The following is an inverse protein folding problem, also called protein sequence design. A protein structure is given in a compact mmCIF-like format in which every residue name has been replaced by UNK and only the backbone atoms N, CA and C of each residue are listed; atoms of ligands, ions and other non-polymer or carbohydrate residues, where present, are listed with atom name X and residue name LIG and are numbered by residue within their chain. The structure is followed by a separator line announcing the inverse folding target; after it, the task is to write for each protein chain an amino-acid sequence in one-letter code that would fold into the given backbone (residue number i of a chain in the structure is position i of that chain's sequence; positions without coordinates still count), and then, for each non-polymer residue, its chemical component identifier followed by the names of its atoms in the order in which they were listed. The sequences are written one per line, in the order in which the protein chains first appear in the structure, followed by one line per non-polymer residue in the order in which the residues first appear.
data_IF_914971478490
#
_entry.id   IF_914971478490
#
_cell.length_a   1.000
_cell.length_b   1.000
_cell.length_c   1.000
_cell.angle_alpha   90.00
_cell.angle_beta   90.00
_cell.angle_gamma   90.00
#
_symmetry.space_group_name_H-M   'P 1'
#
loop_
_entity.id
_entity.type
_entity.pdbx_description
1 polymer ?
#
# COMPACT_ATOMS: atom_id res chain seq x y z
N UNK A 1 -6.99 -9.72 14.60
CA UNK A 1 -6.63 -10.73 13.36
C UNK A 1 -6.52 -10.51 12.25
N UNK A 2 -6.16 -9.46 11.40
CA UNK A 2 -5.94 -9.76 9.84
C UNK A 2 -5.76 -10.50 8.93
N UNK A 3 -6.65 -10.59 8.11
CA UNK A 3 -6.13 -12.03 7.25
C UNK A 3 -4.85 -11.91 6.48
N UNK A 4 -4.51 -13.20 7.04
CA UNK A 4 -3.34 -13.56 6.74
C UNK A 4 -3.01 -13.92 5.00
N UNK A 5 -2.33 -13.58 4.36
CA UNK A 5 -2.49 -13.71 2.87
C UNK A 5 -2.19 -15.10 2.79
N UNK A 6 -3.19 -15.90 1.94
CA UNK A 6 -3.08 -17.05 1.48
C UNK A 6 -2.87 -17.68 -0.27
N UNK A 7 -2.29 -18.45 -0.52
CA UNK A 7 -2.12 -19.01 -1.87
C UNK A 7 -3.42 -20.21 -2.44
N UNK A 8 -4.46 -19.58 -2.12
CA UNK A 8 -5.47 -20.84 -1.78
C UNK A 8 -5.87 -21.77 -2.76
N UNK A 9 -5.75 -21.84 -3.95
CA UNK A 9 -5.44 -22.69 -4.94
C UNK A 9 -4.32 -23.28 -4.97
N UNK A 10 -3.28 -22.85 -4.56
CA UNK A 10 -2.28 -23.99 -4.55
C UNK A 10 -2.27 -24.55 -3.05
N UNK A 11 -3.11 -24.35 -2.34
CA UNK A 11 -3.18 -24.82 -1.20
C UNK A 11 -4.53 -26.41 -1.22
N UNK A 12 -5.32 -25.99 -2.03
CA UNK A 12 -6.47 -26.40 -2.31
C UNK A 12 -6.27 -27.46 -3.49
N UNK A 13 -5.33 -27.36 -4.48
CA UNK A 13 -5.20 -28.06 -6.07
C UNK A 13 -5.35 -29.78 -5.76
N UNK A 14 -3.96 -30.08 -4.83
CA UNK A 14 -3.82 -31.48 -3.91
C UNK A 14 -4.73 -32.07 -4.05
N UNK A 15 -5.35 -31.78 -3.45
CA UNK A 15 -6.66 -32.50 -2.79
C UNK A 15 -7.54 -32.71 -3.90
N UNK A 16 -8.02 -31.58 -4.31
CA UNK A 16 -8.69 -31.15 -5.84
C UNK A 16 -8.35 -32.61 -7.13
N UNK A 17 -7.12 -32.45 -7.19
CA UNK A 17 -6.66 -33.49 -8.38
C UNK A 17 -6.51 -34.47 -8.03
N UNK A 18 -6.67 -35.31 -6.39
CA UNK A 18 -6.52 -36.28 -5.76
C UNK A 18 -8.24 -36.75 -5.74
N UNK A 19 -8.83 -36.26 -5.47
CA UNK A 19 -10.46 -36.80 -5.12
C UNK A 19 -10.69 -36.66 -6.63
N UNK A 20 -10.83 -35.80 -7.21
CA UNK A 20 -11.18 -36.08 -9.18
C UNK A 20 -10.22 -37.24 -9.65
N UNK A 21 -9.12 -37.98 -9.69
CA UNK A 21 -8.58 -38.83 -9.80
C UNK A 21 -9.49 -40.32 -9.46
N UNK A 22 -9.88 -39.87 -8.16
CA UNK A 22 -10.10 -41.00 -7.47
C UNK A 22 -11.95 -41.49 -7.48
N UNK A 23 -12.13 -40.33 -8.41
CA UNK A 23 -14.40 -40.02 -8.21
C UNK A 23 -14.74 -40.05 -7.13
N UNK A 24 -13.58 -39.32 -5.90
CA UNK A 24 -14.75 -39.24 -5.17
C UNK A 24 -15.63 -37.49 -5.11
N UNK A 25 -15.37 -36.53 -5.74
CA UNK A 25 -16.05 -35.64 -6.31
C UNK A 25 -16.12 -35.34 -7.32
N UNK A 26 -17.02 -34.67 -8.37
CA UNK A 26 -16.76 -34.03 -9.61
C UNK A 26 -16.19 -32.47 -9.59
N UNK A 27 -16.19 -32.09 -10.22
CA UNK A 27 -15.86 -30.67 -10.60
C UNK A 27 -16.87 -29.56 -10.14
N UNK A 28 -18.29 -29.39 -10.19
CA UNK A 28 -19.52 -29.18 -9.74
C UNK A 28 -19.45 -29.14 -8.23
N UNK A 29 -19.04 -30.35 -7.67
CA UNK A 29 -19.37 -30.57 -6.10
C UNK A 29 -17.86 -29.66 -5.61
N UNK A 30 -16.60 -29.77 -6.27
CA UNK A 30 -15.83 -28.50 -5.87
C UNK A 30 -16.01 -27.48 -6.03
N UNK A 31 -16.88 -26.58 -6.80
CA UNK A 31 -17.59 -25.95 -6.80
C UNK A 31 -18.11 -25.53 -5.73
N UNK A 32 -19.23 -26.28 -5.36
CA UNK A 32 -20.49 -25.56 -4.46
C UNK A 32 -19.33 -26.10 -3.14
N UNK A 33 -18.31 -26.63 -3.06
CA UNK A 33 -17.69 -26.63 -1.40
C UNK A 33 -16.90 -25.31 -1.43
N UNK A 34 -16.38 -24.91 -2.71
CA UNK A 34 -15.61 -23.65 -2.62
C UNK A 34 -16.50 -22.45 -2.22
N UNK A 35 -18.10 -22.49 -2.59
CA UNK A 35 -18.74 -21.55 -2.41
C UNK A 35 -19.06 -21.41 -1.09
N UNK A 36 -19.20 -22.52 -0.64
CA UNK A 36 -19.95 -22.89 1.15
C UNK A 36 -18.47 -22.38 1.90
N UNK A 37 -17.30 -21.90 1.31
CA UNK A 37 -16.33 -22.05 2.11
C UNK A 37 -16.53 -20.39 1.87
N UNK A 38 -16.72 -19.44 0.97
CA UNK A 38 -16.71 -18.01 0.42
C UNK A 38 -18.00 -17.68 1.09
N UNK A 39 -19.11 -18.80 1.72
CA UNK A 39 -20.01 -18.02 2.76
C UNK A 39 -19.88 -18.29 3.97
N UNK A 40 -18.56 -18.83 4.38
CA UNK A 40 -18.32 -18.88 6.09
C UNK A 40 -17.63 -17.49 5.79
N UNK A 41 -16.27 -17.18 5.13
CA UNK A 41 -15.97 -16.15 4.79
C UNK A 41 -17.06 -14.97 5.22
N UNK A 42 -17.68 -14.68 4.36
CA UNK A 42 -18.85 -13.89 4.71
C UNK A 42 -19.00 -13.60 5.88
N UNK A 43 -19.64 -15.14 6.50
CA UNK A 43 -21.01 -14.87 7.86
C UNK A 43 -19.65 -14.67 8.57
N UNK A 44 -18.69 -14.92 8.99
CA UNK A 44 -17.60 -13.97 10.38
C UNK A 44 -17.57 -12.23 9.69
N UNK A 45 -17.69 -11.67 8.91
CA UNK A 45 -18.17 -10.22 9.17
C UNK A 45 -16.56 -9.28 8.92
N UNK A 46 -15.56 -10.58 8.10
CA UNK A 46 -14.03 -9.85 8.10
C UNK A 46 -14.11 -9.49 6.58
N UNK A 47 -14.14 -8.14 6.83
CA UNK A 47 -13.89 -7.45 5.58
C UNK A 47 -12.99 -7.56 4.46
N UNK A 48 -11.42 -7.76 5.34
CA UNK A 48 -10.62 -7.83 4.43
C UNK A 48 -9.98 -8.57 4.67
N UNK A 49 -10.44 -10.09 4.45
CA UNK A 49 -9.79 -11.61 3.50
C UNK A 49 -9.53 -11.57 2.94
N UNK A 50 -8.30 -11.23 2.87
CA UNK A 50 -7.40 -11.60 0.94
C UNK A 50 -6.95 -12.91 0.31
N UNK A 51 -7.86 -13.27 -0.33
CA UNK A 51 -6.88 -15.11 -1.07
C UNK A 51 -6.38 -14.43 -2.33
N UNK A 52 -5.25 -14.91 -2.39
CA UNK A 52 -3.93 -15.04 -3.32
C UNK A 52 -4.10 -16.20 -4.17
N UNK A 53 -4.38 -15.95 -5.49
CA UNK A 53 -4.72 -17.35 -6.64
C UNK A 53 -3.34 -16.87 -7.87
N UNK A 54 -3.28 -18.31 -8.32
CA UNK A 54 -2.25 -17.95 -9.74
C UNK A 54 -0.84 -17.78 -9.64
N UNK A 55 -0.05 -16.96 -10.49
CA UNK A 55 1.08 -16.41 -10.55
C UNK A 55 1.72 -17.60 -10.90
N UNK A 56 3.39 -17.39 -10.72
CA UNK A 56 4.29 -18.21 -11.73
C UNK A 56 5.73 -18.80 -10.44
N UNK A 57 6.25 -19.64 -10.38
CA UNK A 57 7.10 -20.16 -10.35
C UNK A 57 8.40 -19.43 -10.45
N UNK A 58 9.56 -20.03 -9.75
CA UNK A 58 10.62 -19.11 -9.97
C UNK A 58 11.65 -19.67 -11.53
N UNK A 59 10.90 -20.24 -12.36
CA UNK A 59 11.03 -20.74 -13.37
C UNK A 59 10.28 -20.29 -14.54
N UNK A 60 9.52 -19.83 -13.90
CA UNK A 60 8.59 -19.19 -15.00
C UNK A 60 7.25 -19.93 -15.68
N UNK A 61 6.77 -20.66 -14.96
CA UNK A 61 6.13 -21.80 -15.26
C UNK A 61 4.30 -21.45 -14.71
N UNK A 62 3.48 -21.44 -15.03
CA UNK A 62 2.33 -21.07 -14.65
C UNK A 62 2.02 -21.83 -13.77
N UNK A 63 1.98 -21.80 -12.19
CA UNK A 63 1.51 -21.98 -11.17
C UNK A 63 -0.68 -21.97 -11.13
N UNK A 64 -0.87 -21.60 -11.85
CA UNK A 64 -2.71 -21.77 -12.22
C UNK A 64 -3.09 -22.86 -12.53
N UNK A 65 -4.27 -23.33 -12.03
CA UNK A 65 -4.93 -24.32 -12.05
C UNK A 65 -6.36 -24.38 -12.24
N UNK A 66 -6.91 -25.80 -12.33
CA UNK A 66 -8.35 -25.60 -12.24
C UNK A 66 -9.10 -25.14 -11.01
N UNK A 67 -8.43 -25.64 -10.13
CA UNK A 67 -8.70 -24.41 -8.81
C UNK A 67 -8.94 -23.21 -8.76
N UNK A 68 -8.21 -22.78 -9.70
CA UNK A 68 -7.76 -21.17 -10.06
C UNK A 68 -8.78 -20.56 -10.28
N UNK A 69 -9.86 -21.54 -11.28
CA UNK A 69 -10.55 -20.77 -12.03
C UNK A 69 -12.01 -21.35 -11.30
N UNK A 70 -12.12 -22.31 -10.42
CA UNK A 70 -13.30 -22.71 -9.25
C UNK A 70 -13.45 -21.35 -8.41
N UNK A 71 -12.08 -20.85 -8.30
CA UNK A 71 -12.27 -19.81 -6.88
C UNK A 71 -12.52 -19.05 -7.47
N UNK A 72 -12.79 -18.59 -9.11
CA UNK A 72 -13.28 -17.44 -9.24
C UNK A 72 -14.91 -17.40 -9.63
N UNK A 73 -14.46 -18.88 -10.37
CA UNK A 73 -16.38 -19.20 -10.27
C UNK A 73 -17.46 -19.07 -9.47
N UNK A 74 -16.32 -19.65 -8.10
CA UNK A 74 -16.88 -19.23 -6.60
C UNK A 74 -17.93 -18.09 -6.20
N UNK A 75 -16.36 -16.82 -6.80
CA UNK A 75 -17.03 -15.49 -6.21
C UNK A 75 -17.49 -14.85 -7.04
N UNK A 76 -18.01 -15.55 -8.45
CA UNK A 76 -19.52 -14.49 -9.64
C UNK A 76 -20.33 -15.55 -8.51
N UNK A 77 -20.41 -17.19 -8.14
CA UNK A 77 -21.43 -17.62 -8.27
C UNK A 77 -22.30 -16.75 -6.42
N UNK A 78 -21.28 -16.78 -5.40
CA UNK A 78 -21.85 -16.69 -4.21
C UNK A 78 -21.79 -15.17 -4.43
N UNK A 79 -21.33 -13.83 -4.91
CA UNK A 79 -21.37 -12.85 -4.94
C UNK A 79 -21.06 -12.31 -3.53
N UNK A 80 -20.53 -13.02 -2.69
CA UNK A 80 -20.36 -11.54 -1.72
C UNK A 80 -19.32 -10.77 -1.67
N UNK A 81 -19.52 -9.72 -0.64
CA UNK A 81 -18.41 -9.18 -0.93
C UNK A 81 -16.67 -9.59 -0.43
N UNK A 82 -16.58 -10.85 0.24
CA UNK A 82 -15.84 -11.22 0.49
C UNK A 82 -15.91 -12.47 0.11
N UNK A 83 -14.67 -12.98 0.51
CA UNK A 83 -13.14 -13.48 0.23
C UNK A 83 -12.95 -12.20 -1.00
N UNK A 84 -12.06 -11.21 -0.69
CA UNK A 84 -11.25 -10.68 -1.77
C UNK A 84 -10.43 -11.22 -2.33
N UNK A 85 -10.35 -11.58 -4.10
CA UNK A 85 -9.45 -12.24 -4.70
C UNK A 85 -8.05 -11.72 -5.78
N UNK A 86 -7.27 -11.82 -5.17
CA UNK A 86 -5.96 -11.32 -6.25
C UNK A 86 -5.66 -12.31 -6.81
N UNK A 87 -5.53 -12.15 -8.21
CA UNK A 87 -5.21 -12.85 -8.95
C UNK A 87 -3.66 -12.10 -9.73
N UNK A 88 -2.38 -13.18 -9.15
CA UNK A 88 -0.96 -12.92 -9.83
C UNK A 88 -1.00 -13.69 -11.21
N UNK A 89 -0.64 -12.28 -11.82
CA UNK A 89 -0.73 -12.29 -13.51
C UNK A 89 1.18 -12.65 -13.91
N UNK A 90 1.27 -13.29 -15.02
CA UNK A 90 2.83 -13.24 -15.76
C UNK A 90 2.30 -13.61 -16.99
N UNK A 91 3.07 -13.34 -18.18
CA UNK A 91 3.66 -13.48 -19.84
C UNK A 91 2.91 -14.86 -20.07
N UNK A 92 2.82 -15.62 -19.06
CA UNK A 92 2.35 -17.34 -19.65
C UNK A 92 1.05 -17.15 -19.13
N UNK A 93 0.48 -16.81 -18.41
CA UNK A 93 -1.22 -17.49 -17.87
C UNK A 93 -1.82 -18.00 -18.86
N UNK A 94 -2.31 -18.97 -18.23
CA UNK A 94 -3.56 -19.51 -19.40
C UNK A 94 -4.86 -18.80 -19.49
N UNK A 95 -4.99 -18.84 -20.77
CA UNK A 95 -5.66 -17.88 -21.36
C UNK A 95 -7.29 -18.15 -20.88
N UNK A 96 -7.34 -19.76 -20.55
CA UNK A 96 -8.92 -19.69 -19.75
C UNK A 96 -8.74 -18.84 -18.51
N UNK A 97 -8.05 -18.80 -17.61
CA UNK A 97 -7.49 -18.37 -16.14
C UNK A 97 -7.94 -16.79 -16.63
N UNK A 98 -7.11 -15.99 -17.27
CA UNK A 98 -7.41 -14.63 -18.02
C UNK A 98 -8.75 -14.16 -18.02
N UNK A 99 -9.47 -15.46 -19.15
CA UNK A 99 -10.83 -14.97 -20.00
C UNK A 99 -11.84 -15.22 -18.83
N UNK A 100 -11.66 -16.08 -17.94
CA UNK A 100 -12.19 -15.96 -16.52
C UNK A 100 -12.23 -15.22 -15.08
N UNK A 101 -11.20 -14.65 -14.94
CA UNK A 101 -11.03 -13.05 -14.54
C UNK A 101 -11.73 -11.97 -14.99
N UNK A 102 -11.84 -11.68 -16.46
CA UNK A 102 -12.14 -10.89 -17.28
C UNK A 102 -13.97 -11.07 -16.45
N UNK A 103 -14.22 -12.10 -16.95
CA UNK A 103 -15.93 -12.53 -17.03
C UNK A 103 -16.34 -11.90 -15.65
N UNK A 104 -15.23 -12.40 -14.36
CA UNK A 104 -15.63 -11.82 -13.07
C UNK A 104 -15.35 -10.17 -12.17
N UNK A 105 -14.42 -9.41 -13.30
CA UNK A 105 -14.54 -8.30 -13.21
C UNK A 105 -15.84 -7.62 -13.93
N UNK A 106 -16.19 -8.37 -14.87
CA UNK A 106 -17.52 -7.72 -15.73
C UNK A 106 -18.91 -8.20 -15.03
N UNK A 107 -18.64 -9.12 -13.90
CA UNK A 107 -19.79 -8.90 -12.68
C UNK A 107 -19.88 -8.09 -11.87
N UNK A 108 -19.53 -6.94 -11.96
CA UNK A 108 -18.89 -5.93 -10.97
C UNK A 108 -18.66 -5.99 -9.37
N UNK A 109 -17.61 -6.79 -9.22
CA UNK A 109 -17.77 -7.25 -7.49
C UNK A 109 -16.75 -6.51 -7.49
N UNK A 110 -15.96 -5.68 -8.51
CA UNK A 110 -14.37 -5.17 -7.63
C UNK A 110 -13.21 -6.19 -7.60
N UNK A 111 -13.47 -7.19 -7.87
CA UNK A 111 -12.19 -8.28 -7.84
C UNK A 111 -12.13 -9.00 -9.11
N UNK A 112 -10.90 -9.48 -9.20
CA UNK A 112 -9.88 -9.94 -8.89
C UNK A 112 -9.19 -8.83 -8.83
N UNK A 113 -8.41 -8.38 -7.96
CA UNK A 113 -7.28 -7.54 -7.62
C UNK A 113 -5.71 -8.24 -9.02
N UNK A 114 -5.35 -7.42 -9.79
CA UNK A 114 -4.53 -7.71 -10.69
C UNK A 114 -3.14 -7.84 -9.99
N UNK A 115 -2.03 -8.35 -10.04
CA UNK A 115 -0.75 -8.78 -9.76
C UNK A 115 0.04 -8.72 -10.55
N UNK A 116 1.26 -7.84 -10.86
CA UNK A 116 1.81 -8.18 -11.95
C UNK A 116 3.03 -9.07 -11.04
N UNK A 117 3.89 -10.60 -11.51
CA UNK A 117 4.68 -11.41 -10.82
C UNK A 117 5.83 -10.39 -11.06
N UNK A 118 6.85 -10.17 -11.91
CA UNK A 118 7.28 -9.18 -12.60
C UNK A 118 7.97 -8.08 -11.83
N UNK A 119 6.72 -7.41 -11.00
CA UNK A 119 7.14 -6.31 -10.51
C UNK A 119 7.00 -6.70 -8.96
N UNK A 120 6.05 -7.46 -8.50
CA UNK A 120 5.66 -8.28 -7.14
C UNK A 120 7.20 -8.81 -6.44
N UNK A 121 7.63 -9.93 -7.36
CA UNK A 121 8.48 -10.52 -7.19
C UNK A 121 9.76 -9.51 -6.59
N UNK A 122 10.19 -8.41 -7.76
CA UNK A 122 11.41 -7.82 -7.81
C UNK A 122 10.99 -7.11 -6.73
N UNK A 123 9.95 -6.75 -5.91
CA UNK A 123 9.78 -5.60 -4.97
C UNK A 123 10.43 -6.13 -3.90
N UNK A 124 9.81 -7.46 -3.54
CA UNK A 124 10.60 -8.57 -2.45
C UNK A 124 11.79 -8.86 -2.49
N UNK A 125 12.42 -8.94 -3.37
CA UNK A 125 13.19 -9.38 -3.76
C UNK A 125 14.23 -8.11 -3.11
N UNK A 126 14.37 -7.13 -3.60
CA UNK A 126 14.76 -5.51 -3.39
C UNK A 126 14.79 -5.11 -1.54
N UNK A 127 13.40 -5.66 -0.93
CA UNK A 127 13.45 -5.49 0.21
C UNK A 127 14.46 -6.64 0.99
N UNK A 128 15.06 -7.59 0.17
CA UNK A 128 15.74 -8.67 1.17
C UNK A 128 15.48 -9.87 1.22
N UNK A 129 14.21 -10.30 0.39
CA UNK A 129 13.54 -11.52 0.72
C UNK A 129 14.38 -12.29 -0.46
N UNK A 130 14.84 -14.05 -0.27
CA UNK A 130 15.08 -14.61 -1.24
C UNK A 130 14.50 -15.22 -2.97
N UNK A 131 14.95 -15.26 -3.68
CA UNK A 131 14.45 -15.27 -5.36
C UNK A 131 13.24 -16.36 -4.67
N UNK A 132 13.36 -17.40 -4.47
CA UNK A 132 12.67 -18.50 -3.73
C UNK A 132 11.02 -17.84 -2.99
N UNK A 133 11.68 -17.53 -2.11
CA UNK A 133 10.56 -16.96 -1.27
C UNK A 133 9.55 -16.35 -1.91
N UNK A 134 10.16 -15.07 -2.93
CA UNK A 134 9.99 -13.74 -3.55
C UNK A 134 8.88 -14.45 -4.46
N UNK A 135 9.02 -15.32 -5.29
CA UNK A 135 7.31 -16.37 -5.82
C UNK A 135 6.76 -16.79 -4.96
N UNK A 136 6.45 -17.04 -3.66
CA UNK A 136 5.64 -17.67 -2.87
C UNK A 136 5.05 -16.62 -1.83
N UNK A 137 4.99 -15.10 -2.78
CA UNK A 137 4.39 -14.21 -2.54
C UNK A 137 2.76 -14.27 -2.21
N UNK A 138 2.56 -13.89 -1.05
CA UNK A 138 0.62 -13.62 -1.29
C UNK A 138 0.62 -12.61 -1.18
N UNK A 139 -1.08 -11.93 -1.48
CA UNK A 139 -1.75 -10.66 -0.24
C UNK A 139 -2.42 -10.96 0.86
N UNK A 140 -2.06 -10.15 1.68
CA UNK A 140 -3.09 -9.78 2.90
C UNK A 140 -3.53 -8.88 3.08
N UNK A 141 -4.83 -8.87 3.76
CA UNK A 141 -5.84 -7.01 4.21
C UNK A 141 -6.02 -6.59 3.05
N UNK A 142 -6.08 -5.55 2.75
CA UNK A 142 -6.59 -5.14 1.23
C UNK A 142 -5.95 -5.67 0.07
N UNK A 143 -4.52 -5.76 0.01
CA UNK A 143 -3.67 -6.08 -0.96
C UNK A 143 -2.57 -6.31 -0.95
N UNK A 144 -2.06 -6.12 0.42
CA UNK A 144 -0.58 -5.69 0.78
C UNK A 144 0.24 -7.14 0.73
N UNK A 145 1.81 -7.44 -0.13
CA UNK A 145 2.45 -8.26 -0.43
C UNK A 145 3.00 -8.83 0.84
N UNK A 146 3.38 -10.27 1.13
CA UNK A 146 3.72 -10.79 2.20
C UNK A 146 4.26 -11.89 1.90
N UNK A 147 5.42 -12.47 2.78
CA UNK A 147 5.71 -14.31 2.29
C UNK A 147 4.93 -14.85 3.64
N UNK A 148 3.80 -15.41 3.73
CA UNK A 148 3.25 -16.07 4.18
C UNK A 148 3.99 -17.38 4.92
N UNK A 149 3.96 -17.10 6.39
CA UNK A 149 4.39 -18.12 7.57
C UNK A 149 6.09 -17.97 7.23
N UNK A 150 6.68 -16.98 6.48
CA UNK A 150 7.97 -16.88 6.88
C UNK A 150 7.65 -15.39 6.96
N UNK A 151 7.33 -14.53 6.98
CA UNK A 151 7.50 -13.18 7.32
C UNK A 151 6.92 -12.38 8.25
N UNK A 152 7.45 -11.78 8.83
CA UNK A 152 6.66 -10.52 10.40
C UNK A 152 6.34 -9.64 8.73
N UNK A 153 5.38 -8.94 8.88
CA UNK A 153 4.98 -7.71 7.53
C UNK A 153 4.15 -7.20 8.67
N UNK A 154 4.31 -6.37 9.37
CA UNK A 154 3.70 -4.94 9.70
C UNK A 154 2.99 -4.12 8.47
N UNK A 155 2.43 -4.24 7.60
CA UNK A 155 2.36 -3.20 6.40
C UNK A 155 1.46 -2.29 6.44
N UNK A 156 1.26 -1.89 8.29
CA UNK A 156 0.57 -0.84 8.23
C UNK A 156 1.21 0.24 9.48
N UNK A 157 2.48 -0.03 9.85
CA UNK A 157 3.12 0.60 11.02
C UNK A 157 2.95 2.23 11.13
N UNK A 158 3.16 2.61 9.83
CA UNK A 158 3.01 4.25 9.60
C UNK A 158 2.27 4.79 8.48
N UNK A 159 1.77 5.62 8.55
CA UNK A 159 0.73 6.64 7.31
C UNK A 159 1.52 8.17 7.52
N UNK A 160 2.41 8.52 6.39
CA UNK A 160 2.83 9.87 6.33
C UNK A 160 2.14 10.53 4.95
N UNK A 161 1.31 11.41 5.17
CA UNK A 161 0.50 12.36 4.75
C UNK A 161 1.41 13.53 4.07
N UNK A 162 1.54 13.75 2.73
CA UNK A 162 2.65 14.44 1.88
C UNK A 162 1.77 15.61 1.89
N UNK A 163 0.08 15.67 1.24
CA UNK A 163 -0.08 17.24 1.72
C UNK A 163 0.21 17.64 3.04
N UNK A 164 -0.33 17.11 4.36
CA UNK A 164 -0.20 17.78 5.76
C UNK A 164 1.43 18.50 5.53
N UNK A 165 2.48 17.64 5.04
CA UNK A 165 3.80 18.20 5.18
C UNK A 165 3.70 19.82 4.77
N UNK A 166 3.34 19.74 3.37
CA UNK A 166 3.24 20.84 2.58
C UNK A 166 2.54 21.75 2.95
N UNK A 167 1.08 21.81 4.10
CA UNK A 167 0.42 22.72 4.10
C UNK A 167 1.24 23.54 5.86
N UNK A 168 2.03 22.37 6.34
CA UNK A 168 2.71 23.00 7.69
C UNK A 168 4.21 23.85 6.80
N UNK A 169 4.58 23.28 5.53
CA UNK A 169 5.55 24.27 5.25
C UNK A 169 4.88 25.80 4.68
N UNK A 170 3.60 25.93 4.06
CA UNK A 170 3.40 26.81 3.67
C UNK A 170 2.71 27.53 4.93
N UNK A 171 2.60 27.14 6.16
CA UNK A 171 1.90 27.48 7.54
C UNK A 171 2.82 28.05 8.58
N UNK A 172 4.72 27.78 7.98
CA UNK A 172 5.28 28.05 8.55
C UNK A 172 5.25 27.02 10.45
N UNK A 173 5.22 25.88 10.07
CA UNK A 173 5.01 24.78 10.99
C UNK A 173 3.79 25.07 11.62
N UNK A 174 2.74 26.00 10.91
CA UNK A 174 1.46 25.85 11.88
C UNK A 174 0.20 25.04 11.22
N UNK A 175 -0.54 23.96 11.70
CA UNK A 175 -1.40 23.55 11.26
C UNK A 175 -2.71 25.13 10.89
N UNK A 176 -3.23 24.96 9.75
CA UNK A 176 -3.89 25.97 9.45
C UNK A 176 -5.38 25.81 10.11
N UNK A 177 -5.85 24.38 10.45
CA UNK A 177 -7.01 24.17 10.97
C UNK A 177 -6.90 24.44 12.57
N UNK A 178 -5.57 23.93 12.96
CA UNK A 178 -5.87 23.95 14.48
C UNK A 178 -5.11 25.04 15.22
N UNK A 179 -4.53 25.70 14.35
CA UNK A 179 -3.47 26.39 15.16
C UNK A 179 -1.84 25.79 15.79
N UNK A 180 -2.54 23.87 15.79
CA UNK A 180 -0.97 23.61 16.65
C UNK A 180 0.53 23.89 15.54
N UNK A 181 1.49 23.77 16.63
CA UNK A 181 2.61 23.98 15.86
C UNK A 181 2.93 23.06 15.95
N UNK A 182 4.00 22.76 15.37
CA UNK A 182 4.41 21.42 14.58
C UNK A 182 6.08 21.97 14.46
N UNK A 183 7.10 21.01 14.80
CA UNK A 183 8.41 20.92 14.65
C UNK A 183 8.46 20.32 13.38
N UNK A 184 9.52 21.61 12.60
CA UNK A 184 9.73 21.32 11.38
C UNK A 184 11.51 20.77 11.48
N UNK A 185 12.19 20.28 10.28
CA UNK A 185 13.70 20.15 10.30
C UNK A 185 14.35 21.89 10.40
N UNK A 186 14.01 22.76 9.46
CA UNK A 186 14.51 23.86 9.45
C UNK A 186 12.78 24.79 9.26
N UNK A 187 13.39 26.16 10.20
CA UNK A 187 13.19 27.39 9.64
C UNK A 187 12.80 28.21 8.84
N UNK A 188 11.98 28.07 7.91
CA UNK A 188 12.58 28.92 6.68
C UNK A 188 10.97 29.71 6.67
N UNK A 189 10.60 30.73 6.25
CA UNK A 189 9.41 31.81 5.97
C UNK A 189 9.35 31.53 4.16
N UNK A 190 8.31 31.09 3.95
CA UNK A 190 7.78 30.44 2.61
C UNK A 190 7.74 31.45 1.62
N UNK A 191 7.39 32.85 2.31
CA UNK A 191 7.00 33.96 1.15
C UNK A 191 8.32 34.77 0.96
N UNK A 192 9.34 34.17 1.59
CA UNK A 192 10.99 34.88 0.86
C UNK A 192 11.36 33.90 -0.01
N UNK A 193 10.81 32.72 -0.43
CA UNK A 193 11.44 32.22 -1.22
C UNK A 193 11.04 32.73 -2.88
N UNK A 194 12.08 33.07 -3.79
CA UNK A 194 11.95 33.75 -4.74
C UNK A 194 11.50 32.43 -5.83
N UNK A 195 12.18 31.48 -6.02
CA UNK A 195 11.78 30.34 -7.13
C UNK A 195 11.04 29.34 -6.47
N UNK A 196 10.53 28.17 -7.49
CA UNK A 196 9.60 27.11 -6.88
C UNK A 196 10.90 26.33 -6.49
N UNK A 197 12.14 25.75 -6.83
CA UNK A 197 12.92 25.37 -6.53
C UNK A 197 13.04 25.45 -5.27
N UNK A 198 13.49 26.24 -4.57
CA UNK A 198 13.78 26.77 -3.09
C UNK A 198 12.77 25.95 -2.48
N UNK A 199 11.50 26.16 -2.16
CA UNK A 199 10.10 25.77 -1.83
C UNK A 199 10.10 23.96 -1.98
N UNK A 200 10.64 23.36 -3.68
CA UNK A 200 10.68 21.94 -4.17
C UNK A 200 11.54 21.44 -3.05
N UNK A 201 12.92 21.86 -2.95
CA UNK A 201 13.97 21.35 -2.16
C UNK A 201 13.46 21.27 -0.78
N UNK A 202 12.57 22.53 0.14
CA UNK A 202 12.86 22.65 1.29
C UNK A 202 11.67 21.61 1.37
N UNK A 203 10.59 21.09 0.61
CA UNK A 203 9.38 19.99 0.82
C UNK A 203 10.15 18.49 1.19
N UNK A 204 11.31 18.38 0.22
CA UNK A 204 11.47 17.45 0.31
C UNK A 204 12.92 16.96 1.38
N UNK A 205 13.58 18.03 1.96
CA UNK A 205 14.34 17.35 2.88
C UNK A 205 13.22 17.41 4.11
N UNK A 206 12.15 18.44 4.30
CA UNK A 206 11.19 18.22 5.24
C UNK A 206 10.45 15.98 5.22
N UNK A 207 10.35 15.99 3.86
CA UNK A 207 9.62 14.88 3.86
C UNK A 207 10.74 13.81 4.31
N UNK A 208 12.36 14.15 4.13
CA UNK A 208 13.13 12.90 4.52
C UNK A 208 13.33 13.09 6.37
N UNK A 209 13.19 14.12 6.67
CA UNK A 209 13.10 14.46 8.00
C UNK A 209 11.97 13.41 8.87
N UNK A 210 11.13 13.69 8.11
CA UNK A 210 9.70 13.52 8.38
C UNK A 210 9.97 11.90 8.69
N UNK A 211 9.80 11.45 7.57
CA UNK A 211 10.58 9.59 6.94
C UNK A 211 11.56 9.34 8.52
N UNK A 212 12.67 9.98 8.79
CA UNK A 212 13.83 9.98 9.91
C UNK A 212 12.60 9.24 11.21
N UNK A 213 12.37 10.64 11.57
CA UNK A 213 11.25 11.01 12.83
C UNK A 213 10.31 9.41 12.98
N UNK A 214 9.51 9.27 11.46
CA UNK A 214 8.53 7.95 12.07
C UNK A 214 9.55 6.86 12.13
N UNK A 215 10.34 6.63 11.38
CA UNK A 215 11.40 5.14 11.51
C UNK A 215 11.91 5.06 12.90
N UNK A 216 12.44 6.29 13.42
CA UNK A 216 12.54 5.84 14.80
C UNK A 216 11.56 6.06 16.12
N UNK A 217 10.64 6.61 15.70
CA UNK A 217 9.54 6.38 16.16
C UNK A 217 8.83 4.43 16.48
N UNK A 218 8.92 3.89 15.33
CA UNK A 218 8.41 2.57 14.69
C UNK A 218 9.46 1.69 15.54
N UNK A 219 10.84 2.07 15.26
CA UNK A 219 11.92 1.26 15.94
C UNK A 219 11.90 1.17 17.62
N UNK A 220 11.46 2.25 18.47
CA UNK A 220 11.06 2.50 19.36
C UNK A 220 9.88 1.51 19.85
N UNK A 221 8.68 1.79 19.26
CA UNK A 221 7.71 0.88 19.02
C UNK A 221 7.84 -0.91 19.27
N UNK A 222 8.91 -1.06 18.47
CA UNK A 222 9.02 -2.65 18.44
C UNK A 222 9.54 -3.41 19.73
N UNK A 223 10.06 -2.24 20.24
CA UNK A 223 10.33 -2.74 21.51
C UNK A 223 9.78 -3.07 22.21
N UNK A 224 8.52 -1.60 22.44
CA UNK A 224 7.36 -2.31 23.41
C UNK A 224 6.51 -2.85 23.38
N UNK A 225 6.51 -3.34 21.92
CA UNK A 225 5.31 -5.03 21.76
C UNK A 225 6.10 -6.03 21.60
N UNK A 226 7.32 -6.86 21.92
CA UNK A 226 8.16 -7.76 22.31
C UNK A 226 7.73 -7.88 23.88
N UNK A 227 7.76 -6.82 24.61
CA UNK A 227 7.65 -6.76 26.05
C UNK A 227 6.24 -6.89 26.39
N UNK A 228 5.36 -6.72 26.10
CA UNK A 228 4.05 -6.58 26.44
C UNK A 228 3.09 -6.94 25.59
N UNK A 229 3.09 -7.54 24.07
CA UNK A 229 2.48 -8.67 23.38
C UNK A 229 2.89 -9.53 22.46
N UNK A 230 3.64 -10.52 23.05
CA UNK A 230 4.21 -11.87 22.50
C UNK A 230 2.98 -12.15 22.00
N UNK A 231 3.44 -13.21 20.99
CA UNK A 231 2.66 -13.91 19.94
C UNK A 231 3.08 -15.41 19.88
N UNK A 232 3.22 -16.08 21.16
CA UNK A 232 3.79 -17.28 21.36
C UNK A 232 3.07 -18.63 20.54
N UNK A 233 1.94 -18.59 20.24
CA UNK A 233 0.98 -19.38 19.52
C UNK A 233 1.31 -19.57 17.70
N UNK A 234 1.18 -17.95 17.23
CA UNK A 234 1.68 -17.87 15.84
C UNK A 234 3.07 -17.93 15.68
N UNK A 235 3.98 -17.83 16.63
CA UNK A 235 5.56 -17.80 16.55
C UNK A 235 5.59 -19.41 16.24
N UNK A 236 4.89 -20.59 17.49
CA UNK A 236 5.22 -21.90 17.01
C UNK A 236 4.64 -22.31 15.93
N UNK A 237 3.95 -21.51 14.58
CA UNK A 237 3.95 -21.98 13.97
C UNK A 237 4.09 -21.22 12.52
N UNK A 238 5.20 -20.24 13.06
CA UNK A 238 5.52 -19.54 11.49
C UNK A 238 7.08 -19.73 11.56
N UNK A 239 8.24 -20.35 10.68
CA UNK A 239 9.53 -20.48 9.95
C UNK A 239 10.18 -19.59 10.70
N UNK A 240 11.38 -20.11 11.04
CA UNK A 240 12.21 -19.69 12.04
C UNK A 240 12.01 -19.22 13.44
N UNK A 241 10.96 -18.78 13.83
CA UNK A 241 10.78 -18.54 15.15
C UNK A 241 11.12 -19.22 16.04
N UNK A 242 10.55 -20.78 15.84
CA UNK A 242 11.80 -22.22 16.91
C UNK A 242 12.97 -21.95 16.88
N UNK A 243 13.68 -21.89 15.66
CA UNK A 243 14.93 -21.89 15.48
C UNK A 243 15.82 -20.91 15.60
N UNK A 244 15.22 -20.13 15.84
CA UNK A 244 15.66 -18.80 16.62
C UNK A 244 15.22 -18.31 18.11
N UNK A 245 14.63 -19.07 18.67
CA UNK A 245 13.77 -19.13 19.86
C UNK A 245 13.33 -17.96 20.34
N UNK A 246 12.79 -16.96 19.83
CA UNK A 246 12.54 -15.84 19.62
C UNK A 246 10.82 -15.42 18.76
N UNK A 247 10.23 -14.75 19.94
CA UNK A 247 8.94 -14.38 19.14
C UNK A 247 8.89 -13.91 17.80
N UNK A 248 8.04 -13.79 16.95
CA UNK A 248 7.35 -13.49 16.16
C UNK A 248 7.74 -11.64 16.00
N UNK A 249 7.50 -11.19 17.43
CA UNK A 249 7.22 -9.81 17.55
C UNK A 249 9.27 -9.46 17.29
N UNK A 250 9.83 -9.97 17.69
CA UNK A 250 11.09 -10.24 18.28
C UNK A 250 12.30 -10.57 16.71
N UNK A 251 11.87 -10.69 16.14
CA UNK A 251 12.76 -11.11 14.75
C UNK A 251 12.78 -12.65 14.69
N UNK A 252 12.00 -13.58 15.56
CA UNK A 252 11.98 -14.53 14.87
C UNK A 252 11.70 -15.15 14.28
N UNK A 253 11.33 -14.75 13.15
CA UNK A 253 10.69 -14.90 11.59
C UNK A 253 11.89 -15.13 10.64
N UNK A 254 11.69 -15.33 9.62
CA UNK A 254 13.17 -15.63 8.51
C UNK A 254 13.01 -14.17 7.90
N UNK A 255 12.14 -13.40 7.64
CA UNK A 255 11.70 -12.28 7.33
C UNK A 255 11.04 -10.88 8.68
N UNK A 256 11.58 -9.99 8.51
CA UNK A 256 11.12 -9.40 9.72
C UNK A 256 11.18 -7.53 8.56
N UNK A 257 9.98 -7.44 8.34
CA UNK A 257 9.38 -6.44 7.73
C UNK A 257 8.67 -5.26 8.35
N UNK A 258 8.66 -3.71 8.65
CA UNK A 258 7.96 -2.86 9.06
C UNK A 258 7.47 -1.72 7.58
N UNK A 259 6.74 -1.36 7.79
CA UNK A 259 6.47 -0.22 6.49
C UNK A 259 5.88 1.16 7.16
N UNK A 260 6.86 2.05 6.26
CA UNK A 260 6.48 3.15 6.35
C UNK A 260 5.14 3.38 5.19
N UNK A 261 4.26 4.20 5.46
CA UNK A 261 3.52 4.47 3.73
C UNK A 261 3.18 5.81 3.76
N UNK A 262 2.88 6.08 2.44
CA UNK A 262 2.71 7.57 2.02
C UNK A 262 1.19 7.34 1.54
N UNK A 263 0.46 8.72 2.06
CA UNK A 263 -0.88 9.38 1.46
C UNK A 263 -0.86 10.69 1.04
N UNK A 264 -1.56 10.91 0.14
CA UNK A 264 -2.26 12.52 -0.21
C UNK A 264 -1.21 12.62 -1.51
N UNK A 265 -0.53 11.42 -2.40
CA UNK A 265 0.48 12.10 -2.85
C UNK A 265 0.60 12.88 -4.62
N UNK A 266 -1.11 11.94 -5.08
CA UNK A 266 -1.82 12.75 -6.41
C UNK A 266 -2.17 14.22 -5.94
N UNK A 267 -2.49 14.88 -4.75
CA UNK A 267 -2.69 15.85 -3.80
C UNK A 267 -1.82 16.89 -3.81
N UNK A 268 -0.47 16.21 -3.38
CA UNK A 268 0.61 16.99 -3.03
C UNK A 268 1.16 17.81 -4.53
N UNK A 269 1.28 16.94 -5.46
CA UNK A 269 1.90 16.87 -6.40
C UNK A 269 1.10 17.84 -7.53
N UNK A 270 -0.39 17.56 -7.66
CA UNK A 270 -1.05 18.97 -7.84
C UNK A 270 -1.31 20.19 -7.42
N UNK A 271 -1.28 20.44 -5.91
CA UNK A 271 -0.59 21.61 -5.48
C UNK A 271 0.72 21.79 -5.55
N UNK A 272 1.93 21.34 -5.73
CA UNK A 272 2.78 21.82 -5.83
C UNK A 272 3.36 22.39 -7.17
N UNK A 273 2.73 21.38 -8.34
CA UNK A 273 2.45 21.87 -10.06
C UNK A 273 1.30 23.57 -9.19
N UNK A 274 0.23 23.52 -9.02
CA UNK A 274 -0.53 24.69 -8.85
C UNK A 274 0.43 25.88 -8.72
N UNK A 275 0.99 25.73 -7.46
CA UNK A 275 1.61 26.80 -6.58
C UNK A 275 3.09 27.02 -7.45
N UNK A 276 3.83 26.16 -8.45
CA UNK A 276 4.57 26.70 -9.29
C UNK A 276 4.16 27.89 -10.71
N UNK A 277 2.62 27.14 -11.52
CA UNK A 277 2.78 27.36 -12.48
C UNK A 277 1.98 29.08 -11.92
N UNK A 278 0.98 29.11 -10.75
CA UNK A 278 0.23 30.13 -10.44
C UNK A 278 0.79 31.07 -9.79
N UNK A 279 2.06 30.94 -8.62
CA UNK A 279 2.90 31.85 -8.05
C UNK A 279 4.32 31.83 -8.62
N UNK A 280 4.74 31.43 -8.97
CA UNK A 280 6.38 31.36 -9.90
C UNK A 280 6.64 32.12 -11.59
N UNK A 281 5.37 31.19 -11.81
CA UNK A 281 5.47 31.08 -13.35
C UNK A 281 3.84 32.30 -14.06
N UNK A 282 3.10 32.48 -14.00
CA UNK A 282 2.19 33.02 -14.00
C UNK A 282 2.19 34.44 -13.07
N UNK A 283 2.39 34.44 -11.95
CA UNK A 283 2.66 35.42 -10.98
C UNK A 283 1.10 36.15 -10.92
N UNK A 284 0.01 35.32 -11.39
CA UNK A 284 -1.74 35.96 -10.79
C UNK A 284 -2.02 35.65 -9.35
N UNK A 285 -1.46 35.19 -8.42
CA UNK A 285 -1.26 35.22 -6.84
C UNK A 285 -0.27 35.02 -6.38
N UNK A 286 0.09 35.15 -4.73
CA UNK A 286 0.99 34.78 -4.29
C UNK A 286 0.54 33.59 -2.98
N UNK A 287 1.87 33.02 -2.55
CA UNK A 287 1.69 32.38 -1.27
C UNK A 287 1.10 32.64 0.05
N UNK A 288 0.85 33.88 -0.04
CA UNK A 288 0.64 34.83 1.09
C UNK A 288 -1.60 34.65 0.92
N UNK A 289 -1.83 34.85 -0.50
CA UNK A 289 -3.26 34.60 -1.26
C UNK A 289 -3.81 33.47 -0.77
N UNK A 290 -2.82 32.47 -1.35
CA UNK A 290 -3.20 30.92 -1.37
C UNK A 290 -3.35 30.77 0.24
N UNK A 291 -2.82 30.93 0.96
CA UNK A 291 -3.02 31.04 2.70
C UNK A 291 -4.32 31.55 2.91
N UNK A 292 -4.55 32.63 2.96
CA UNK A 292 -6.06 33.04 3.23
C UNK A 292 -7.08 32.36 2.02
N UNK A 293 -6.99 31.53 0.90
CA UNK A 293 -8.20 31.16 0.53
C UNK A 293 -8.41 29.73 1.28
N UNK A 294 -6.94 29.14 1.89
CA UNK A 294 -7.07 27.38 2.06
C UNK A 294 -7.76 28.25 3.84
N UNK A 295 -7.12 28.77 4.13
CA UNK A 295 -7.54 29.01 5.78
C UNK A 295 -9.24 29.20 5.64
N UNK A 296 -9.93 30.43 4.76
CA UNK A 296 -11.06 30.33 4.17
C UNK A 296 -12.00 29.06 3.62
N UNK A 297 -11.48 28.45 3.24
CA UNK A 297 -11.61 26.96 3.07
C UNK A 297 -12.36 27.50 0.85
N UNK A 298 -12.13 28.38 0.32
CA UNK A 298 -11.76 29.22 -0.60
C UNK A 298 -13.42 30.07 -0.75
N UNK A 299 -14.07 29.90 0.54
CA UNK A 299 -14.87 30.95 0.88
C UNK A 299 -14.47 32.60 0.16
N UNK A 300 -14.91 33.19 -0.72
CA UNK A 300 -14.65 34.54 -1.10
C UNK A 300 -13.52 34.30 -1.88
N UNK A 301 -12.95 33.01 -2.49
CA UNK A 301 -11.99 33.02 -3.50
C UNK A 301 -12.08 31.93 -4.26
N UNK A 302 -13.31 31.56 -5.03
CA UNK A 302 -14.07 30.52 -5.97
C UNK A 302 -12.94 30.94 -7.44
N UNK A 303 -13.16 32.57 -7.65
CA UNK A 303 -12.15 32.46 -8.85
C UNK A 303 -10.68 31.76 -8.60
N UNK A 304 -9.96 31.59 -7.38
CA UNK A 304 -8.22 30.99 -7.49
C UNK A 304 -8.74 29.67 -7.23
N UNK A 305 -9.90 29.03 -6.56
CA UNK A 305 -9.91 27.66 -6.84
C UNK A 305 -9.62 27.07 -8.19
N UNK A 306 -11.26 27.90 -9.16
CA UNK A 306 -11.34 27.74 -10.35
C UNK A 306 -10.04 27.89 -11.16
N UNK A 307 -9.35 29.17 -10.70
CA UNK A 307 -7.58 28.60 -11.64
C UNK A 307 -7.09 27.39 -11.03
N UNK A 308 -6.88 27.06 -9.92
CA UNK A 308 -6.06 26.52 -9.38
C UNK A 308 -6.70 24.64 -9.83
N UNK A 309 -7.97 24.60 -10.05
CA UNK A 309 -8.54 23.25 -10.59
C UNK A 309 -7.95 23.02 -12.14
N UNK A 310 -7.52 23.84 -12.85
CA UNK A 310 -7.22 24.36 -14.62
C UNK A 310 -5.95 23.96 -14.59
N UNK A 311 -4.95 24.14 -13.36
CA UNK A 311 -3.95 24.07 -13.75
C UNK A 311 -3.54 22.44 -14.24
N UNK A 312 -2.47 22.12 -14.84
CA UNK A 312 -1.82 20.53 -15.10
C UNK A 312 -1.97 19.46 -14.13
N UNK A 313 -2.71 18.32 -13.94
CA UNK A 313 -2.66 17.26 -12.96
C UNK A 313 -2.12 16.36 -13.15
N UNK A 314 -1.65 15.27 -12.14
CA UNK A 314 -0.68 13.98 -12.47
C UNK A 314 -1.89 12.99 -12.74
N UNK A 315 -1.13 12.07 -13.40
CA UNK A 315 -1.71 11.04 -14.08
C UNK A 315 -2.51 11.45 -15.47
N UNK A 316 -2.46 12.58 -15.93
CA UNK A 316 -3.26 12.82 -17.22
C UNK A 316 -2.04 12.59 -18.85
N UNK A 317 -0.92 12.04 -18.38
CA UNK A 317 0.03 11.95 -19.23
C UNK A 317 0.83 13.24 -20.04
N UNK A 318 1.06 14.15 -18.87
CA UNK A 318 1.62 15.35 -18.57
C UNK A 318 3.15 15.55 -18.20
N UNK A 319 4.70 15.05 -18.55
CA UNK A 319 5.13 14.92 -18.42
C UNK A 319 5.97 15.58 -17.10
N UNK A 320 6.39 16.65 -17.28
CA UNK A 320 6.66 17.59 -16.02
C UNK A 320 5.93 17.27 -14.86
N UNK A 321 4.54 17.00 -14.84
CA UNK A 321 3.89 16.67 -13.61
C UNK A 321 4.11 15.26 -13.10
N UNK A 322 4.03 14.69 -13.83
CA UNK A 322 4.37 12.86 -13.53
C UNK A 322 5.84 13.00 -13.52
N UNK A 323 6.71 13.55 -13.77
CA UNK A 323 7.93 13.52 -13.42
C UNK A 323 8.53 14.00 -11.70
N UNK A 324 7.26 14.70 -11.41
CA UNK A 324 7.60 15.02 -10.18
C UNK A 324 6.81 14.27 -9.22
N UNK A 325 5.73 13.01 -9.31
CA UNK A 325 5.30 12.38 -8.89
C UNK A 325 6.36 11.42 -8.52
N UNK A 326 7.53 10.93 -9.97
CA UNK A 326 8.33 9.71 -10.03
C UNK A 326 9.54 10.72 -8.83
N UNK A 327 10.01 11.78 -9.13
CA UNK A 327 11.37 12.37 -8.39
C UNK A 327 10.86 11.94 -6.95
N UNK A 328 9.51 12.40 -6.10
CA UNK A 328 9.21 12.12 -4.91
C UNK A 328 9.22 10.75 -4.68
N UNK A 329 8.83 10.27 -5.08
CA UNK A 329 8.39 8.48 -5.28
C UNK A 329 9.67 7.89 -5.00
N UNK A 330 10.66 8.22 -6.27
CA UNK A 330 12.29 7.45 -5.90
C UNK A 330 12.69 7.85 -4.61
N UNK A 331 13.03 9.66 -4.56
CA UNK A 331 13.12 10.01 -2.98
C UNK A 331 12.58 8.69 -1.74
N UNK A 332 11.39 9.11 -1.96
CA UNK A 332 10.41 8.54 -0.81
C UNK A 332 10.76 6.74 -0.44
N UNK A 333 11.13 6.44 -1.45
CA UNK A 333 11.15 4.59 -1.43
C UNK A 333 12.76 4.66 -1.16
N UNK A 334 13.37 5.30 -1.89
CA UNK A 334 15.13 5.04 -1.62
C UNK A 334 15.54 5.56 -0.12
N UNK A 335 14.85 6.18 0.23
CA UNK A 335 15.44 6.93 1.93
C UNK A 335 14.99 5.61 2.45
N UNK A 336 13.36 5.17 2.75
CA UNK A 336 12.98 4.09 3.75
C UNK A 336 13.88 3.00 3.20
N UNK A 337 14.04 2.50 1.90
CA UNK A 337 14.92 1.40 2.16
C UNK A 337 16.35 1.44 2.61
N UNK A 338 17.02 2.72 2.89
CA UNK A 338 18.12 2.51 3.56
C UNK A 338 18.03 2.93 4.86
N UNK A 339 16.93 2.52 5.82
CA UNK A 339 16.51 2.72 6.75
C UNK A 339 16.66 1.26 7.28
N UNK A 340 17.22 1.47 8.61
CA UNK A 340 17.16 0.00 8.96
C UNK A 340 16.25 0.08 10.58
N UNK A 341 15.61 -1.01 11.09
CA UNK A 341 14.95 -1.44 12.32
C UNK A 341 16.28 -2.04 13.45
N UNK A 342 16.78 -0.39 14.07
CA UNK A 342 18.25 -1.22 14.31
C UNK A 342 18.23 -2.25 15.87
N UNK A 343 16.77 -2.10 16.73
CA UNK A 343 16.28 -2.90 17.67
C UNK A 343 15.81 -3.87 17.16
N UNK A 344 15.92 -4.68 16.32
CA UNK A 344 15.14 -5.78 15.44
C UNK A 344 16.28 -6.15 14.47
N UNK A 345 16.97 -5.71 14.36
CA UNK A 345 17.60 -6.05 12.62
C UNK A 345 17.07 -6.48 11.11
N UNK A 346 15.79 -5.55 11.51
CA UNK A 346 14.97 -5.70 10.04
C UNK A 346 14.81 -4.41 8.94
N UNK A 347 13.96 -4.42 8.21
CA UNK A 347 14.06 -3.38 7.28
C UNK A 347 13.12 -3.28 7.20
N UNK A 348 12.79 -1.99 6.88
CA UNK A 348 11.64 -0.62 6.14
C UNK A 348 11.32 -1.50 4.96
N UNK A 349 9.59 -0.87 4.80
CA UNK A 349 9.74 -1.48 3.62
C UNK A 349 8.83 0.15 3.47
N UNK A 350 8.10 0.49 1.70
CA UNK A 350 7.38 1.41 1.70
C UNK A 350 6.02 1.01 1.06
N UNK A 351 4.91 2.15 1.27
CA UNK A 351 3.79 1.67 0.52
C UNK A 351 3.25 2.61 0.09
N UNK A 352 2.39 2.87 -1.26
CA UNK A 352 1.37 3.94 -1.54
C UNK A 352 0.25 3.75 -1.10
N UNK A 353 -0.60 4.31 -0.55
CA UNK A 353 -1.77 4.05 -0.55
C UNK A 353 -2.90 4.98 -0.78
N UNK A 354 -3.96 4.28 -1.27
CA UNK A 354 -5.12 4.75 -1.41
C UNK A 354 -6.20 3.91 -0.80
N UNK A 355 -6.60 4.58 0.38
CA UNK A 355 -7.53 4.10 1.05
C UNK A 355 -9.02 4.64 1.83
N UNK A 356 -10.07 4.29 1.93
CA UNK A 356 -10.98 4.81 2.67
C UNK A 356 -10.56 6.18 3.96
N UNK A 357 -9.32 6.03 4.55
CA UNK A 357 -8.28 7.00 5.52
C UNK A 357 -8.36 7.69 5.22
N UNK A 358 -8.51 8.15 3.61
CA UNK A 358 -8.33 9.35 3.03
C UNK A 358 -9.31 10.48 3.52
N UNK A 359 -10.48 9.86 3.91
CA UNK A 359 -11.78 11.16 4.08
C UNK A 359 -11.16 11.51 5.21
N UNK A 360 -10.57 11.26 6.57
CA UNK A 360 -10.41 11.38 7.57
C UNK A 360 -9.32 12.43 7.42
N UNK A 361 -8.15 11.33 6.65
CA UNK A 361 -6.48 12.79 6.64
C UNK A 361 -6.98 13.82 5.65
N UNK A 362 -7.84 14.00 4.77
CA UNK A 362 -8.17 15.15 4.36
C UNK A 362 -9.00 15.79 5.24
N UNK A 363 -9.94 15.54 5.91
CA UNK A 363 -10.92 16.46 7.43
C UNK A 363 -9.48 17.07 8.05
N UNK A 364 -8.12 16.59 7.85
CA UNK A 364 -7.15 16.72 8.77
C UNK A 364 -6.30 18.19 8.48
N UNK A 365 -6.41 18.57 6.61
CA UNK A 365 -5.65 19.22 5.85
C UNK A 365 -6.57 20.20 5.38
N UNK A 366 -6.02 21.31 5.16
CA UNK A 366 -6.99 22.82 4.96
C UNK A 366 -7.29 22.57 3.69
N UNK A 367 -8.98 22.78 3.36
CA UNK A 367 -9.76 22.60 1.98
C UNK A 367 -8.45 21.52 0.98
N UNK A 368 -8.24 20.37 1.66
CA UNK A 368 -8.01 18.97 0.93
C UNK A 368 -9.63 18.34 0.22
#
# INVERSE_FOLDING_TARGET
ATSQGMRIDQLLNPFYVSDIEAGRITREEALDIVCSLWRIFESYGERCANLTIGGCDQYGNDCSSEMTIICMEASMKVKADVPLITLRVHPKLDDRVWNTALKLVKSGQGFPAFYNDKVAVKAKINSGVSLEDAYDYSTLGCVEITIGGREFSNTEEARINWLKILELLLFNGKCALTGKEWHLKENHVVEEFTTFDELYEWFKEELKYTIDRVGEYIDMASVIYTQHWPVPFLSSITIGCIENASDITENGTKYYNLSINCVGMANTVDALETVEELVYIKKTTTIEEIKKALAANFEGYEWLRQEMLRCPKYGNDIDHVDNKMKDLMELFSSHVHNMHIVNRNGKFQCGFYSVMHHTLLGMKTAAS
#
